data_IF_650638159278
#
_entry.id   IF_650638159278
#
_cell.length_a   1.000
_cell.length_b   1.000
_cell.length_c   1.000
_cell.angle_alpha   90.00
_cell.angle_beta   90.00
_cell.angle_gamma   90.00
#
_symmetry.space_group_name_H-M   'P 1'
#
loop_
_entity.id
_entity.type
_entity.pdbx_description
1 polymer ?
#
# COMPACT_ATOMS: atom_id res chain seq x y z
N UNK A 1 -0.69 13.31 23.63
CA UNK A 1 -0.21 12.26 24.61
C UNK A 1 0.65 11.56 23.89
N UNK A 2 1.93 11.14 23.89
CA UNK A 2 2.27 10.03 23.01
C UNK A 2 2.47 9.17 24.18
N UNK A 3 2.02 7.56 23.22
CA UNK A 3 2.08 6.30 24.40
C UNK A 3 3.27 6.08 24.42
N UNK A 4 3.60 5.85 25.24
CA UNK A 4 6.04 5.79 25.03
C UNK A 4 5.92 3.86 24.84
N UNK A 5 4.65 3.27 25.12
CA UNK A 5 5.30 2.23 24.79
C UNK A 5 4.36 1.18 22.96
N UNK A 6 4.13 2.52 22.67
CA UNK A 6 3.80 2.37 20.62
C UNK A 6 4.59 1.29 20.44
N UNK A 7 4.62 0.32 19.82
CA UNK A 7 5.59 -0.57 19.05
C UNK A 7 5.45 0.40 17.64
N UNK A 8 4.29 1.27 17.38
CA UNK A 8 4.17 2.01 16.40
C UNK A 8 4.75 3.41 16.38
N UNK A 9 5.50 3.99 15.32
CA UNK A 9 6.20 5.02 15.20
C UNK A 9 5.62 6.02 13.87
N UNK A 10 4.70 7.50 14.50
CA UNK A 10 4.32 8.14 13.66
C UNK A 10 5.53 8.83 13.44
N UNK A 11 4.73 9.05 12.08
CA UNK A 11 5.83 9.70 11.05
C UNK A 11 5.28 10.47 10.18
N UNK A 12 5.97 11.81 10.01
CA UNK A 12 5.07 12.95 9.44
C UNK A 12 6.51 13.89 8.42
N UNK A 13 6.72 13.34 7.22
CA UNK A 13 7.57 14.10 6.48
C UNK A 13 7.01 15.17 5.22
N UNK A 14 7.22 16.55 5.94
CA UNK A 14 6.23 17.65 5.34
C UNK A 14 7.52 18.46 4.93
N UNK A 15 7.00 19.22 4.11
CA UNK A 15 8.35 20.49 3.47
C UNK A 15 7.28 21.39 3.13
N UNK A 16 7.13 22.67 3.84
CA UNK A 16 6.12 23.75 3.98
C UNK A 16 6.56 24.88 3.49
N UNK A 17 8.03 24.87 3.08
CA UNK A 17 8.40 26.49 3.53
C UNK A 17 8.89 27.06 2.51
N UNK A 18 9.46 26.73 1.28
CA UNK A 18 9.81 27.22 -0.12
C UNK A 18 9.72 26.96 -1.33
N UNK A 19 8.86 25.97 -1.55
CA UNK A 19 8.59 24.80 -3.13
C UNK A 19 7.40 24.34 -2.80
N UNK A 20 6.85 24.02 -4.06
CA UNK A 20 6.13 22.97 -4.25
C UNK A 20 5.32 21.80 -3.69
N UNK A 21 4.20 21.73 -2.85
CA UNK A 21 4.10 20.62 -1.76
C UNK A 21 4.34 19.44 -1.60
N UNK A 22 4.78 19.25 -0.67
CA UNK A 22 4.77 17.47 -0.38
C UNK A 22 4.81 17.01 0.38
N UNK A 23 3.92 15.90 1.05
CA UNK A 23 4.11 15.29 2.13
C UNK A 23 3.44 14.11 2.14
N UNK A 24 4.50 13.48 3.28
CA UNK A 24 4.20 11.81 3.81
C UNK A 24 3.59 12.04 5.46
N UNK A 25 2.37 11.54 5.26
CA UNK A 25 2.11 10.98 6.96
C UNK A 25 1.78 9.90 6.82
N UNK A 26 2.43 8.95 8.10
CA UNK A 26 1.66 7.83 8.61
C UNK A 26 2.40 7.09 9.61
N UNK A 27 1.91 5.52 9.90
CA UNK A 27 2.78 4.98 11.17
C UNK A 27 3.20 3.95 10.89
N UNK A 28 4.42 3.60 11.41
CA UNK A 28 5.26 2.36 10.73
C UNK A 28 5.47 1.40 11.88
N UNK A 29 5.53 0.37 12.04
CA UNK A 29 5.65 -0.48 12.57
C UNK A 29 5.98 -1.96 12.79
N UNK A 30 6.79 -3.14 13.15
CA UNK A 30 7.24 -4.10 12.77
C UNK A 30 6.18 -5.14 11.90
N UNK A 31 7.27 -4.88 10.72
CA UNK A 31 6.72 -5.88 9.78
C UNK A 31 5.27 -4.93 8.47
N UNK A 32 5.17 -3.48 9.25
CA UNK A 32 3.89 -3.00 8.39
C UNK A 32 4.20 -1.27 8.63
N UNK A 33 3.40 -1.06 6.97
CA UNK A 33 3.55 0.54 7.13
C UNK A 33 1.85 0.86 6.91
N UNK A 34 1.78 1.67 7.27
CA UNK A 34 0.29 2.63 7.09
C UNK A 34 0.28 3.94 6.49
N UNK A 35 -0.01 4.48 5.89
CA UNK A 35 0.46 5.64 4.63
C UNK A 35 -1.46 6.03 4.72
N UNK A 36 -1.10 7.18 5.93
CA UNK A 36 -2.28 7.53 6.43
C UNK A 36 -2.65 8.81 5.26
N UNK A 37 -1.94 9.79 4.61
CA UNK A 37 -1.75 10.92 3.92
C UNK A 37 -0.64 11.25 3.28
N UNK A 38 -1.01 11.35 1.85
CA UNK A 38 -0.03 11.43 0.92
C UNK A 38 -0.10 12.56 -0.38
N UNK A 39 0.36 13.59 -0.33
CA UNK A 39 0.79 14.30 -2.04
C UNK A 39 1.94 14.58 -2.41
N UNK A 40 2.26 14.52 -3.42
CA UNK A 40 3.43 15.41 -4.80
C UNK A 40 2.34 16.67 -5.13
N UNK A 41 2.93 17.82 -5.01
CA UNK A 41 3.17 18.42 -6.44
C UNK A 41 3.92 17.97 -7.75
N UNK A 42 3.19 17.79 -8.54
CA UNK A 42 3.97 17.61 -10.08
C UNK A 42 5.19 18.71 -10.61
N UNK A 43 5.01 19.66 -10.01
CA UNK A 43 6.16 20.81 -9.72
C UNK A 43 7.24 20.86 -9.09
N UNK A 44 7.23 19.50 -7.89
CA UNK A 44 8.04 19.39 -6.81
C UNK A 44 9.27 18.59 -7.41
N UNK A 45 10.44 19.02 -7.01
CA UNK A 45 11.69 18.24 -7.64
C UNK A 45 12.34 17.22 -6.14
N UNK A 46 11.28 17.46 -5.41
CA UNK A 46 11.72 16.32 -3.64
C UNK A 46 11.55 15.13 -4.51
N UNK A 47 11.81 14.19 -3.57
CA UNK A 47 11.98 12.89 -3.77
C UNK A 47 10.06 12.24 -3.67
N UNK A 48 10.52 10.88 -4.79
CA UNK A 48 8.91 10.51 -4.95
C UNK A 48 8.38 9.96 -3.30
N UNK A 49 7.16 9.54 -3.46
CA UNK A 49 6.58 9.30 -2.16
C UNK A 49 6.72 7.24 -1.99
N UNK A 50 7.61 7.16 -2.72
CA UNK A 50 8.03 5.94 -2.66
C UNK A 50 9.23 6.15 -1.57
N UNK A 51 10.32 6.92 -2.09
CA UNK A 51 11.50 7.46 -1.41
C UNK A 51 10.85 7.50 0.39
N UNK A 52 10.27 8.34 -0.24
CA UNK A 52 9.86 8.91 1.77
C UNK A 52 9.20 7.68 2.46
N UNK A 53 8.38 6.72 2.11
CA UNK A 53 7.83 5.53 2.24
C UNK A 53 9.06 4.90 2.54
N UNK A 54 9.85 4.47 1.80
CA UNK A 54 11.47 3.90 2.08
C UNK A 54 12.04 4.14 3.15
N UNK A 55 12.04 6.12 3.37
CA UNK A 55 12.96 6.32 4.03
C UNK A 55 12.21 6.28 5.95
N UNK A 56 11.17 6.13 5.82
CA UNK A 56 10.15 6.29 7.09
C UNK A 56 10.38 5.16 7.87
N UNK A 57 10.06 3.77 7.33
CA UNK A 57 10.39 2.62 7.47
C UNK A 57 11.43 2.39 8.07
N UNK A 58 13.05 2.49 7.20
CA UNK A 58 13.91 1.88 7.25
C UNK A 58 14.21 3.13 8.57
N UNK A 59 14.06 4.11 9.38
CA UNK A 59 14.10 4.77 10.32
C UNK A 59 13.93 3.71 11.45
N UNK A 60 13.74 2.74 11.69
CA UNK A 60 13.04 1.79 12.69
C UNK A 60 13.17 0.82 12.51
N UNK A 61 12.66 0.01 11.45
CA UNK A 61 12.77 -1.11 10.94
C UNK A 61 13.23 -1.93 9.58
N UNK A 62 14.16 -3.11 9.68
CA UNK A 62 14.75 -3.57 8.64
C UNK A 62 13.87 -3.60 7.31
N UNK A 63 13.97 -3.12 6.18
CA UNK A 63 13.76 -3.66 5.11
C UNK A 63 12.65 -4.88 4.62
N UNK A 64 14.03 -5.86 5.07
CA UNK A 64 12.92 -7.21 4.94
C UNK A 64 12.53 -8.20 5.67
N UNK A 65 12.29 -7.17 7.03
CA UNK A 65 11.38 -7.83 7.76
C UNK A 65 10.00 -6.85 7.65
N UNK A 66 9.92 -6.05 6.25
CA UNK A 66 8.30 -5.43 5.87
C UNK A 66 7.14 -6.71 5.12
N UNK A 67 6.15 -6.65 5.64
CA UNK A 67 5.31 -7.63 4.89
C UNK A 67 4.04 -6.68 4.58
N UNK A 68 3.49 -6.01 4.80
CA UNK A 68 2.09 -5.49 4.43
C UNK A 68 2.11 -3.90 4.83
N UNK A 69 1.69 -3.05 3.41
CA UNK A 69 1.83 -2.18 3.22
C UNK A 69 -0.18 -1.81 3.63
N UNK A 70 -0.88 -0.83 4.41
CA UNK A 70 -2.32 -0.52 4.34
C UNK A 70 -2.07 1.22 3.71
N UNK A 71 -3.11 1.35 3.20
CA UNK A 71 -3.47 2.66 2.78
C UNK A 71 -4.98 3.23 3.41
N UNK A 72 -5.37 3.38 4.82
CA UNK A 72 -6.32 3.61 5.15
C UNK A 72 -6.96 5.24 4.67
N UNK A 73 -8.35 4.72 4.49
CA UNK A 73 -9.40 5.87 4.24
C UNK A 73 -8.95 6.30 2.45
N UNK A 74 -8.76 5.74 1.84
CA UNK A 74 -8.33 5.71 0.49
C UNK A 74 -9.51 7.28 -0.18
N UNK A 75 -8.68 8.23 -0.51
CA UNK A 75 -9.70 9.52 -0.82
C UNK A 75 -9.75 9.69 -1.98
N UNK A 76 -8.01 9.16 -2.78
CA UNK A 76 -7.79 9.38 -4.09
C UNK A 76 -9.05 9.25 -5.40
N UNK A 77 -9.22 9.96 -6.40
CA UNK A 77 -10.21 9.91 -6.90
C UNK A 77 -10.49 8.36 -8.10
N UNK A 78 -9.14 8.75 -8.51
CA UNK A 78 -8.65 7.73 -9.46
C UNK A 78 -8.80 6.12 -9.09
N UNK A 79 -8.49 6.24 -7.78
CA UNK A 79 -8.54 4.68 -7.21
C UNK A 79 -9.34 4.47 -6.77
N UNK A 80 -10.50 5.46 -6.16
CA UNK A 80 -11.80 5.24 -5.56
C UNK A 80 -12.80 4.63 -6.95
N UNK A 81 -12.77 5.29 -8.00
CA UNK A 81 -13.15 5.26 -9.18
C UNK A 81 -13.28 3.91 -9.86
N UNK A 82 -11.85 3.49 -9.37
CA UNK A 82 -11.52 2.08 -10.45
C UNK A 82 -11.98 1.05 -9.47
N UNK A 83 -11.62 1.10 -8.09
CA UNK A 83 -12.34 0.40 -7.37
C UNK A 83 -13.98 -0.04 -7.44
N UNK A 84 -14.47 1.36 -7.32
CA UNK A 84 -16.01 0.98 -7.79
C UNK A 84 -16.30 0.10 -8.79
N UNK A 85 -15.48 0.04 -9.99
CA UNK A 85 -15.56 -0.46 -11.24
C UNK A 85 -15.22 -1.82 -11.16
N UNK A 86 -14.23 -2.21 -10.69
CA UNK A 86 -13.53 -3.65 -10.38
C UNK A 86 -14.66 -4.43 -9.39
N UNK A 87 -15.01 -3.55 -8.31
CA UNK A 87 -16.61 -4.55 -7.59
C UNK A 87 -17.96 -4.44 -8.83
N UNK A 88 -18.07 -3.65 -9.51
CA UNK A 88 -19.26 -3.65 -10.35
C UNK A 88 -19.13 -5.03 -11.13
N UNK A 89 -18.06 -5.01 -11.80
CA UNK A 89 -17.41 -6.14 -12.65
C UNK A 89 -17.38 -7.11 -12.12
N UNK A 90 -17.58 -7.51 -11.06
CA UNK A 90 -17.54 -8.81 -9.98
C UNK A 90 -18.85 -9.20 -9.94
N UNK A 91 -19.30 -10.90 -10.38
CA UNK A 91 -20.64 -11.28 -10.16
C UNK A 91 -20.76 -11.47 -8.90
N UNK A 92 -21.81 -10.86 -8.15
CA UNK A 92 -21.97 -11.30 -6.64
C UNK A 92 -21.40 -10.64 -5.60
N UNK A 93 -20.35 -9.45 -6.31
CA UNK A 93 -20.11 -8.26 -5.96
C UNK A 93 -20.88 -7.14 -5.37
N UNK A 94 -20.53 -6.39 -4.10
CA UNK A 94 -21.57 -5.10 -4.02
C UNK A 94 -20.57 -4.30 -3.54
N UNK A 95 -20.44 -2.90 -3.81
CA UNK A 95 -19.63 -1.40 -3.13
C UNK A 95 -20.54 -0.70 -2.53
N UNK A 96 -20.39 -0.60 -1.12
CA UNK A 96 -19.42 -1.08 -0.44
C UNK A 96 -19.91 -2.84 -0.27
N UNK A 97 -18.56 -3.31 0.45
CA UNK A 97 -19.02 -4.99 0.75
C UNK A 97 -18.65 -4.63 2.15
N UNK A 98 -19.71 -5.70 2.82
CA UNK A 98 -19.48 -6.40 3.95
C UNK A 98 -18.10 -7.01 4.47
N UNK A 99 -17.63 -7.70 3.23
CA UNK A 99 -16.57 -8.59 3.58
C UNK A 99 -15.27 -7.91 2.77
N UNK A 100 -13.74 -9.01 3.16
CA UNK A 100 -12.99 -8.16 2.64
C UNK A 100 -13.00 -8.33 1.34
N UNK A 101 -12.24 -7.97 0.00
CA UNK A 101 -12.22 -8.92 -1.02
C UNK A 101 -10.70 -8.75 -0.84
N UNK A 102 -10.11 -10.38 -1.76
CA UNK A 102 -8.50 -10.46 -2.51
C UNK A 102 -8.14 -10.49 -3.78
N UNK A 103 -7.38 -9.92 -3.84
CA UNK A 103 -7.24 -9.94 -5.47
C UNK A 103 -5.90 -10.19 -5.69
N UNK A 104 -5.98 -11.13 -6.68
CA UNK A 104 -4.71 -11.93 -6.82
C UNK A 104 -3.54 -11.58 -7.99
N UNK A 105 -2.70 -11.30 -8.07
CA UNK A 105 -1.54 -11.32 -9.12
C UNK A 105 -2.28 -11.62 -10.77
N UNK A 106 -2.60 -12.84 -10.80
CA UNK A 106 -3.36 -13.21 -12.15
C UNK A 106 -4.74 -13.13 -12.59
N UNK A 107 -5.49 -12.38 -12.17
CA UNK A 107 -6.62 -11.26 -12.16
C UNK A 107 -6.22 -10.22 -12.49
N UNK A 108 -7.33 -9.78 -13.53
CA UNK A 108 -7.69 -7.95 -14.38
C UNK A 108 -7.79 -7.10 -13.49
N UNK A 109 -8.36 -7.56 -12.22
CA UNK A 109 -8.41 -6.49 -11.33
C UNK A 109 -7.37 -6.24 -10.45
N UNK A 110 -6.72 -7.06 -10.10
CA UNK A 110 -5.14 -6.78 -9.44
C UNK A 110 -4.99 -5.67 -10.47
N UNK A 111 -4.40 -5.75 -11.62
CA UNK A 111 -3.80 -5.36 -12.47
C UNK A 111 -4.15 -3.81 -12.56
N UNK A 112 -5.70 -3.79 -12.60
CA UNK A 112 -6.63 -2.50 -12.48
C UNK A 112 -6.18 -1.83 -11.39
N UNK A 113 -5.94 -2.30 -10.48
CA UNK A 113 -5.78 -1.79 -8.88
C UNK A 113 -4.56 -1.08 -8.63
N UNK A 114 -3.45 -1.97 -9.06
CA UNK A 114 -2.08 -1.32 -9.03
C UNK A 114 -2.13 -0.53 -10.34
N UNK A 115 -2.47 -0.50 -11.66
CA UNK A 115 -2.25 0.78 -12.21
C UNK A 115 -2.94 2.28 -11.60
N UNK A 116 -3.64 2.03 -10.12
CA UNK A 116 -4.13 3.58 -9.73
C UNK A 116 -3.06 4.15 -9.24
N UNK A 117 -3.53 5.38 -9.11
CA UNK A 117 -2.61 6.57 -8.13
C UNK A 117 -1.46 5.85 -6.52
N UNK A 118 -2.60 4.97 -5.83
CA UNK A 118 -2.04 4.50 -4.60
C UNK A 118 -1.51 3.03 -4.89
N UNK A 119 -2.29 2.38 -6.08
CA UNK A 119 -1.36 1.20 -6.54
C UNK A 119 0.29 1.34 -7.30
N UNK A 120 0.22 2.28 -7.73
CA UNK A 120 1.48 2.57 -8.17
C UNK A 120 2.34 3.47 -7.11
N UNK A 121 2.31 3.99 -6.24
CA UNK A 121 2.92 4.26 -5.46
C UNK A 121 3.53 3.26 -4.81
N UNK A 122 2.63 2.30 -4.15
CA UNK A 122 2.77 1.19 -3.82
C UNK A 122 3.76 0.06 -4.65
N UNK A 123 3.74 0.05 -5.52
CA UNK A 123 4.68 -0.64 -6.87
C UNK A 123 5.99 -0.29 -6.48
N UNK A 124 6.08 1.47 -6.63
CA UNK A 124 7.12 2.16 -7.13
C UNK A 124 7.88 1.67 -6.03
N UNK A 125 7.38 1.77 -4.37
CA UNK A 125 8.17 1.70 -3.45
C UNK A 125 8.77 0.62 -3.26
N UNK A 126 8.05 -0.39 -3.80
CA UNK A 126 8.90 -2.53 -3.71
C UNK A 126 9.72 -2.21 -4.71
N UNK A 127 9.60 -1.32 -5.78
CA UNK A 127 11.11 -1.54 -7.01
C UNK A 127 12.25 -0.72 -6.18
N UNK A 128 11.70 0.57 -5.41
CA UNK A 128 12.91 1.42 -4.79
C UNK A 128 13.61 0.58 -3.82
N UNK A 129 12.71 -0.12 -2.63
CA UNK A 129 13.07 -0.57 -1.70
C UNK A 129 13.85 -2.03 -1.87
N UNK A 130 13.25 -3.05 -3.21
CA UNK A 130 14.47 -4.00 -3.34
C UNK A 130 15.11 -4.60 -4.31
N UNK A 131 14.83 -3.26 -5.48
CA UNK A 131 15.02 -3.46 -6.71
C UNK A 131 13.96 -4.61 -7.61
N UNK A 132 14.66 -5.12 -8.83
CA UNK A 132 13.88 -6.57 -9.38
C UNK A 132 13.68 -7.46 -8.57
N UNK A 133 12.79 -8.59 -8.99
CA UNK A 133 13.46 -10.24 -8.69
C UNK A 133 13.76 -10.23 -7.16
N UNK A 134 13.49 -9.39 -6.18
CA UNK A 134 13.47 -10.10 -4.77
C UNK A 134 12.31 -9.95 -4.05
N UNK A 135 11.15 -8.73 -4.00
CA UNK A 135 10.10 -8.98 -3.46
C UNK A 135 8.66 -8.77 -4.56
N UNK A 136 7.65 -8.61 -4.12
CA UNK A 136 6.46 -8.66 -4.91
C UNK A 136 5.53 -8.20 -4.40
N UNK A 137 4.26 -7.65 -4.63
CA UNK A 137 3.00 -7.73 -4.41
C UNK A 137 2.25 -8.99 -4.42
N UNK A 138 2.32 -9.63 -3.31
CA UNK A 138 1.50 -11.16 -3.24
C UNK A 138 0.36 -11.08 -3.42
N UNK A 139 -0.92 -9.87 -3.00
CA UNK A 139 -2.43 -9.19 -3.02
C UNK A 139 -2.34 -8.35 -2.79
N UNK A 140 -3.12 -7.68 -3.55
CA UNK A 140 -3.97 -6.54 -3.02
C UNK A 140 -5.17 -7.28 -1.97
N UNK A 141 -5.74 -6.25 -0.79
CA UNK A 141 -6.88 -6.51 -0.48
C UNK A 141 -7.55 -5.55 -0.25
N UNK A 142 -8.89 -5.45 -0.32
CA UNK A 142 -9.97 -4.21 -0.37
C UNK A 142 -10.88 -4.49 0.98
N UNK A 143 -10.87 -3.78 1.49
CA UNK A 143 -11.95 -3.57 2.73
C UNK A 143 -12.42 -2.54 3.36
N UNK A 144 -14.00 -2.52 3.89
CA UNK A 144 -14.64 -1.00 4.81
C UNK A 144 -14.36 -2.10 6.34
N UNK A 145 -14.40 -0.80 7.26
CA UNK A 145 -14.42 -1.44 8.43
C UNK A 145 -15.61 -0.60 8.77
N UNK A 146 -16.06 -1.33 10.05
CA UNK A 146 -17.72 -1.31 10.59
C UNK A 146 -18.48 -0.37 9.93
N UNK A 147 -18.94 0.51 10.70
CA UNK A 147 -20.38 1.23 10.22
C UNK A 147 -19.97 2.91 9.57
N UNK A 148 -19.08 2.60 9.40
CA UNK A 148 -18.64 3.96 8.62
C UNK A 148 -17.98 3.26 6.96
N UNK A 149 -18.91 2.46 5.94
CA UNK A 149 -19.26 1.85 4.95
C UNK A 149 -18.56 2.85 3.98
N UNK A 150 -18.26 4.45 4.08
CA UNK A 150 -17.58 4.80 2.72
C UNK A 150 -15.96 4.97 3.41
N UNK A 151 -15.38 4.51 4.19
CA UNK A 151 -14.12 3.93 4.48
C UNK A 151 -13.38 2.77 4.04
N UNK A 152 -12.77 3.02 2.75
CA UNK A 152 -12.08 2.01 2.48
C UNK A 152 -10.92 1.74 2.57
N UNK A 153 -10.34 0.70 2.68
CA UNK A 153 -8.99 0.16 3.04
C UNK A 153 -8.06 -0.42 1.75
N UNK A 154 -7.05 -0.53 1.54
CA UNK A 154 -6.27 -1.14 0.97
C UNK A 154 -5.25 -1.38 2.13
N UNK A 155 -4.79 -3.10 1.80
CA UNK A 155 -3.71 -3.73 1.95
C UNK A 155 -2.88 -4.39 0.87
N UNK A 156 -1.57 -4.15 0.70
CA UNK A 156 -1.36 -4.82 0.15
C UNK A 156 0.21 -5.56 0.60
N UNK A 157 0.05 -7.23 0.62
CA UNK A 157 0.80 -7.95 1.21
C UNK A 157 1.94 -7.95 0.32
N UNK A 158 3.18 -8.37 1.20
CA UNK A 158 4.35 -8.34 0.24
C UNK A 158 4.66 -9.47 0.62
N UNK A 159 5.83 -10.21 -0.63
CA UNK A 159 6.45 -11.69 -0.40
C UNK A 159 7.76 -11.69 -1.04
N UNK A 160 8.84 -12.76 -0.69
CA UNK A 160 10.09 -12.72 -1.61
C UNK A 160 9.85 -13.45 -2.64
N UNK A 161 9.74 -13.48 -3.97
CA UNK A 161 9.83 -14.31 -5.19
C UNK A 161 10.85 -15.38 -5.00
N UNK A 162 11.42 -15.95 -4.34
CA UNK A 162 12.31 -17.07 -4.67
C UNK A 162 11.49 -17.92 -3.59
N UNK A 163 10.56 -17.83 -2.67
CA UNK A 163 9.04 -18.49 -1.90
C UNK A 163 7.90 -18.77 -3.01
N UNK A 164 8.02 -18.59 -4.22
CA UNK A 164 7.43 -19.14 -5.41
C UNK A 164 8.37 -20.16 -6.28
N UNK A 165 9.04 -19.53 -6.56
CA UNK A 165 10.16 -21.04 -6.77
C UNK A 165 10.09 -21.93 -6.08
N UNK A 166 10.25 -22.03 -4.99
CA UNK A 166 10.02 -23.24 -4.10
C UNK A 166 8.45 -23.94 -4.03
N UNK A 167 7.51 -23.22 -4.09
CA UNK A 167 6.41 -23.24 -4.25
C UNK A 167 5.86 -23.95 -5.46
N UNK A 168 6.37 -23.77 -6.41
CA UNK A 168 6.45 -24.67 -7.50
C UNK A 168 7.40 -25.89 -8.07
N UNK A 169 8.56 -25.65 -7.25
CA UNK A 169 9.52 -26.67 -7.22
C UNK A 169 9.02 -27.73 -5.98
N UNK A 170 8.19 -27.55 -5.30
CA UNK A 170 7.24 -28.57 -4.11
C UNK A 170 5.94 -28.99 -4.29
N UNK A 171 5.12 -29.27 -4.99
CA UNK A 171 3.81 -29.37 -5.69
C UNK A 171 3.70 -30.68 -4.74
N UNK A 172 3.23 -31.37 -3.14
CA UNK A 172 3.04 -32.02 -2.76
C UNK A 172 4.06 -33.32 -1.95
N UNK A 173 4.32 -32.63 -0.83
CA UNK A 173 4.58 -33.40 0.03
C UNK A 173 3.55 -33.72 1.49
#
# INVERSE_FOLDING_TARGET
>A
MSNANSTYRSISITQRDEGPPVWWIGRTGPGVIFIDDIFRSKRSDDPYISEFTKAAYKLDFPLDSLQNIFVPNVNEMNTLSCIKKVYKSCEGLHYPSSTQQIWEPSSSEFSALLGTGIGKVVAAFVLCAWGQGRKRIARIVTFHIDANVHKLYMRFDLEDIWQYALSLLSPGL
#
